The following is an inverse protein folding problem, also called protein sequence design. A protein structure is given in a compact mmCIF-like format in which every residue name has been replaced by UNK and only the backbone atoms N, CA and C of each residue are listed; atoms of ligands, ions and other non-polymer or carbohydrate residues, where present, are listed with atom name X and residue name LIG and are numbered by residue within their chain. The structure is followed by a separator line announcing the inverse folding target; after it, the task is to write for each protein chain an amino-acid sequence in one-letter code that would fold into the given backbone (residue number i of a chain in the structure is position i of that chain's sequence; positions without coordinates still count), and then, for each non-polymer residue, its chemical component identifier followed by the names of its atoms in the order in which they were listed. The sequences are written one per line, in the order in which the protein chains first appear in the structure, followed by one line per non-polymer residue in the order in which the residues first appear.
data_IF_763627995752
#
_entry.id   IF_763627995752
#
_cell.length_a   1.000
_cell.length_b   1.000
_cell.length_c   1.000
_cell.angle_alpha   90.00
_cell.angle_beta   90.00
_cell.angle_gamma   90.00
#
_symmetry.space_group_name_H-M   'P 1'
#
loop_
_entity.id
_entity.type
_entity.pdbx_description
1 polymer ?
#
# COMPACT_ATOMS: atom_id res chain seq x y z
N UNK A 1 12.47 -6.43 47.76
CA UNK A 1 12.93 -6.61 46.82
C UNK A 1 11.79 -6.60 45.54
N UNK A 2 11.40 -5.49 44.95
CA UNK A 2 10.45 -5.55 43.78
C UNK A 2 11.33 -4.80 42.17
N UNK A 3 11.22 -6.18 41.20
CA UNK A 3 11.77 -5.65 40.21
C UNK A 3 10.60 -4.94 39.00
N UNK A 4 11.28 -3.53 38.73
CA UNK A 4 9.89 -2.83 37.53
C UNK A 4 10.30 -3.71 36.61
N UNK A 5 10.21 -4.37 36.17
CA UNK A 5 9.74 -4.61 34.78
C UNK A 5 9.41 -3.28 33.52
N UNK A 6 10.13 -2.53 33.19
CA UNK A 6 10.11 -1.73 31.99
C UNK A 6 9.77 -2.58 30.60
N UNK A 7 8.67 -3.05 30.59
CA UNK A 7 8.48 -3.27 29.15
C UNK A 7 9.21 -2.52 27.95
N UNK A 8 10.32 -3.00 27.32
CA UNK A 8 10.33 -2.12 26.10
C UNK A 8 9.53 -2.30 24.89
N UNK A 9 8.73 -1.43 24.72
CA UNK A 9 7.94 -0.90 23.52
C UNK A 9 8.74 -1.70 22.52
N UNK A 10 8.31 -2.68 21.76
CA UNK A 10 8.69 -3.09 19.90
C UNK A 10 8.78 -2.03 19.50
N UNK A 11 9.64 -1.30 18.68
CA UNK A 11 9.47 -0.15 17.62
C UNK A 11 8.76 -0.97 16.35
N UNK A 12 7.82 -1.28 16.13
CA UNK A 12 7.64 -1.79 14.84
C UNK A 12 8.14 -0.87 13.72
N UNK A 13 9.03 -1.41 12.70
CA UNK A 13 9.13 -1.11 11.70
C UNK A 13 8.37 -0.94 10.74
N UNK A 14 7.90 0.10 9.94
CA UNK A 14 6.88 0.82 9.37
C UNK A 14 7.75 1.21 7.84
N UNK A 15 6.50 0.40 6.69
CA UNK A 15 6.96 1.08 5.40
C UNK A 15 6.44 1.95 5.31
N UNK A 16 7.46 3.47 4.56
CA UNK A 16 6.73 4.63 4.43
C UNK A 16 6.34 4.30 2.67
N UNK A 17 5.03 4.43 2.27
CA UNK A 17 4.03 3.63 1.32
C UNK A 17 4.20 4.84 0.28
N UNK A 18 4.08 6.36 0.81
CA UNK A 18 3.70 7.63 0.32
C UNK A 18 5.69 7.61 -0.51
N UNK A 19 6.87 6.95 -0.07
CA UNK A 19 8.14 7.45 -0.31
C UNK A 19 8.55 6.19 -1.21
N UNK A 20 7.76 4.87 -1.27
CA UNK A 20 8.13 4.02 -2.41
C UNK A 20 6.90 4.84 -3.24
N UNK A 21 5.64 4.95 -3.17
CA UNK A 21 5.00 5.03 -4.81
C UNK A 21 5.76 6.46 -5.32
N UNK A 22 6.88 7.25 -4.74
CA UNK A 22 7.46 8.53 -5.24
C UNK A 22 8.50 8.01 -5.97
N UNK A 23 9.44 6.76 -5.56
CA UNK A 23 10.38 6.47 -6.08
C UNK A 23 10.84 5.25 -6.53
N UNK A 24 9.64 4.43 -6.51
CA UNK A 24 9.74 3.20 -7.25
C UNK A 24 8.36 3.19 -8.45
N UNK A 25 8.81 3.77 -9.86
CA UNK A 25 7.98 3.92 -10.60
C UNK A 25 7.27 2.83 -10.92
N UNK A 26 8.16 1.55 -10.78
CA UNK A 26 7.31 0.47 -11.63
C UNK A 26 5.79 0.01 -10.31
N UNK A 27 5.65 0.25 -9.08
CA UNK A 27 4.52 0.60 -8.10
C UNK A 27 3.66 1.89 -8.73
N UNK A 28 4.29 2.76 -8.71
CA UNK A 28 3.13 4.16 -9.41
C UNK A 28 1.95 3.29 -10.70
N UNK A 29 3.04 2.78 -11.61
CA UNK A 29 2.89 2.63 -12.95
C UNK A 29 1.30 1.59 -12.63
N UNK A 30 1.84 -0.01 -11.80
CA UNK A 30 0.90 -0.55 -11.45
C UNK A 30 -0.04 -0.36 -10.34
N UNK A 31 -0.11 0.68 -9.78
CA UNK A 31 -1.60 1.10 -8.93
C UNK A 31 -1.93 2.45 -10.00
N UNK A 32 -1.68 3.07 -11.20
CA UNK A 32 -1.95 3.76 -11.94
C UNK A 32 -3.00 2.65 -13.22
N UNK A 33 -1.74 1.50 -13.77
CA UNK A 33 -2.89 0.46 -14.51
C UNK A 33 -3.86 -0.13 -13.28
N UNK A 34 -4.13 -0.06 -12.56
CA UNK A 34 -5.16 -0.76 -11.87
C UNK A 34 -6.45 0.08 -11.93
N UNK A 35 -5.86 1.19 -11.56
CA UNK A 35 -6.95 2.10 -11.56
C UNK A 35 -8.09 2.29 -12.96
N UNK A 36 -6.76 2.58 -13.94
CA UNK A 36 -7.20 2.19 -15.51
C UNK A 36 -8.11 1.08 -15.80
N UNK A 37 -7.80 0.26 -15.67
CA UNK A 37 -8.32 -1.27 -15.76
C UNK A 37 -9.83 -1.18 -15.53
N UNK A 38 -10.22 -0.70 -14.26
CA UNK A 38 -11.55 -0.65 -13.62
C UNK A 38 -12.21 1.03 -13.48
N UNK A 39 -11.61 2.08 -14.06
CA UNK A 39 -12.45 3.64 -13.93
C UNK A 39 -13.82 3.69 -14.63
N UNK A 40 -13.68 2.70 -16.18
CA UNK A 40 -14.96 2.92 -16.98
C UNK A 40 -16.26 2.47 -15.73
N UNK A 41 -15.87 1.10 -15.43
CA UNK A 41 -16.78 -0.23 -14.75
C UNK A 41 -17.78 0.45 -12.92
N UNK A 42 -16.37 1.39 -12.52
CA UNK A 42 -16.72 2.27 -11.15
C UNK A 42 -17.73 3.17 -11.07
N UNK A 43 -17.44 3.89 -12.55
CA UNK A 43 -17.76 5.52 -13.13
C UNK A 43 -19.20 4.69 -13.32
N UNK A 44 -19.89 3.59 -13.89
CA UNK A 44 -20.71 3.20 -14.53
C UNK A 44 -21.63 2.74 -13.41
N UNK A 45 -21.05 1.94 -12.48
CA UNK A 45 -21.72 1.60 -11.60
C UNK A 45 -22.29 2.36 -10.34
N UNK A 46 -21.39 3.77 -10.00
CA UNK A 46 -21.55 4.71 -9.10
C UNK A 46 -22.80 5.69 -9.89
N UNK A 47 -22.42 5.91 -11.01
CA UNK A 47 -23.77 6.87 -11.28
C UNK A 47 -25.13 6.52 -11.83
N UNK A 48 -24.84 5.18 -11.94
CA UNK A 48 -26.59 3.96 -11.74
C UNK A 48 -26.70 4.59 -10.23
N UNK A 49 -26.09 4.00 -9.25
CA UNK A 49 -26.11 3.84 -7.86
C UNK A 49 -26.97 5.86 -7.77
N UNK A 50 -26.18 6.18 -7.94
CA UNK A 50 -26.42 7.86 -7.98
C UNK A 50 -28.24 7.64 -8.25
N UNK A 51 -28.60 7.98 -9.64
CA UNK A 51 -29.76 7.95 -9.79
C UNK A 51 -30.80 6.80 -9.34
N UNK A 52 -30.64 5.84 -9.42
CA UNK A 52 -31.45 4.85 -8.16
C UNK A 52 -31.56 5.67 -7.19
N UNK A 53 -31.25 6.29 -6.36
CA UNK A 53 -30.98 6.84 -5.22
C UNK A 53 -31.40 8.54 -5.43
N UNK A 54 -32.11 8.99 -6.44
CA UNK A 54 -32.37 9.87 -6.84
C UNK A 54 -32.14 11.28 -6.68
N UNK A 55 -30.77 10.92 -6.69
CA UNK A 55 -29.85 12.25 -6.65
C UNK A 55 -28.87 12.56 -5.85
N UNK A 56 -29.02 11.52 -4.58
CA UNK A 56 -28.66 11.63 -3.43
C UNK A 56 -26.91 11.33 -3.48
N UNK A 57 -26.08 11.65 -2.42
CA UNK A 57 -24.81 11.13 -2.87
C UNK A 57 -24.55 9.60 -2.20
N UNK A 58 -23.52 9.31 -3.10
CA UNK A 58 -23.28 7.77 -2.94
C UNK A 58 -22.21 7.17 -2.59
N UNK A 59 -21.59 6.06 -1.87
CA UNK A 59 -20.27 5.94 -1.43
C UNK A 59 -20.35 4.39 -1.87
N UNK A 60 -19.08 3.90 -2.51
CA UNK A 60 -19.27 2.06 -3.04
C UNK A 60 -17.64 1.99 -2.48
N UNK A 61 -17.68 0.71 -1.81
CA UNK A 61 -16.31 0.53 -1.22
C UNK A 61 -15.90 -0.48 -2.48
N UNK A 62 -14.69 -0.32 -2.54
CA UNK A 62 -13.84 -1.52 -4.00
C UNK A 62 -12.48 -1.60 -3.20
N UNK A 63 -12.30 -2.94 -2.72
CA UNK A 63 -10.95 -3.29 -2.77
C UNK A 63 -10.64 -4.06 -4.44
N UNK A 64 -9.26 -3.18 -4.38
CA UNK A 64 -8.72 -3.54 -5.33
C UNK A 64 -7.62 -4.73 -5.45
N UNK A 65 -8.04 -6.28 -4.99
CA UNK A 65 -7.60 -7.17 -5.34
C UNK A 65 -6.56 -7.58 -4.06
N UNK A 66 -6.21 -8.77 -4.97
CA UNK A 66 -5.28 -9.62 -4.05
C UNK A 66 -4.16 -8.82 -4.03
N UNK A 67 -3.16 -9.51 -3.24
CA UNK A 67 -1.67 -9.15 -2.67
C UNK A 67 -0.87 -9.37 -4.01
N UNK A 68 -0.23 -8.65 -4.75
CA UNK A 68 0.73 -8.56 -5.37
C UNK A 68 1.84 -8.37 -5.31
N UNK A 69 2.70 -9.42 -5.53
CA UNK A 69 4.27 -9.18 -5.39
C UNK A 69 5.19 -8.29 -6.78
N UNK A 70 5.84 -7.65 -6.14
CA UNK A 70 6.83 -6.79 -6.97
C UNK A 70 8.25 -7.25 -6.17
N UNK A 71 9.51 -7.00 -6.74
CA UNK A 71 10.67 -6.35 -6.44
C UNK A 71 11.04 -5.27 -6.53
N UNK A 72 11.70 -4.33 -5.55
CA UNK A 72 11.78 -3.69 -5.77
C UNK A 72 13.60 -2.88 -6.66
N UNK A 73 12.87 -1.99 -7.80
CA UNK A 73 14.18 -1.32 -8.14
C UNK A 73 15.38 -1.71 -7.42
N UNK A 74 16.93 -1.76 -8.76
CA UNK A 74 18.14 -1.58 -7.67
C UNK A 74 18.43 -0.27 -7.12
N UNK A 75 17.71 0.62 -7.62
CA UNK A 75 17.64 2.14 -7.19
C UNK A 75 16.94 2.49 -6.05
N UNK A 76 15.62 1.46 -5.69
CA UNK A 76 14.81 1.62 -4.83
C UNK A 76 15.09 1.26 -3.20
N UNK A 77 15.95 0.32 -3.02
CA UNK A 77 16.34 -0.49 -1.75
C UNK A 77 16.98 0.10 -0.58
N UNK A 78 16.35 1.56 -0.74
CA UNK A 78 16.96 2.38 0.48
C UNK A 78 16.23 1.72 1.94
N UNK A 79 15.29 0.93 2.16
CA UNK A 79 14.70 0.07 2.96
C UNK A 79 15.27 -1.40 3.26
N UNK A 80 16.09 -1.88 2.00
CA UNK A 80 16.35 -3.10 2.18
C UNK A 80 15.41 -3.94 1.88
N UNK A 81 14.29 -3.67 1.16
CA UNK A 81 13.31 -4.20 0.53
C UNK A 81 13.27 -5.15 -0.93
N UNK A 82 14.16 -5.90 -0.60
CA UNK A 82 14.34 -6.20 -1.78
C UNK A 82 13.09 -6.99 -2.69
N UNK A 83 12.41 -7.30 -1.83
CA UNK A 83 10.86 -7.55 -2.59
C UNK A 83 10.25 -7.45 -1.24
N UNK A 84 8.54 -6.94 -2.39
CA UNK A 84 7.25 -6.66 -1.47
C UNK A 84 5.84 -7.19 -2.12
N UNK A 85 5.22 -7.22 -1.28
CA UNK A 85 4.03 -7.09 -1.48
C UNK A 85 2.84 -5.99 -1.55
N UNK A 86 1.90 -5.37 -2.37
CA UNK A 86 0.94 -4.49 -2.59
C UNK A 86 -0.03 -4.82 -2.49
N UNK A 87 -1.27 -4.42 -2.27
CA UNK A 87 -2.84 -3.60 -2.63
C UNK A 87 -3.24 -2.61 -2.41
N UNK A 88 -4.66 -2.55 -2.95
CA UNK A 88 -5.52 -0.84 -2.44
C UNK A 88 -6.51 -1.12 -1.89
N UNK A 89 -7.43 -0.39 -1.74
CA UNK A 89 -8.55 0.03 -1.26
C UNK A 89 -8.96 1.38 -1.81
N UNK A 90 -10.13 1.48 -2.17
CA UNK A 90 -10.58 2.39 -2.82
C UNK A 90 -12.39 2.71 -2.12
N UNK A 91 -12.42 4.22 -2.51
CA UNK A 91 -14.00 4.20 -1.77
C UNK A 91 -14.35 5.66 -3.69
N UNK A 92 -15.30 4.69 -4.34
CA UNK A 92 -15.90 5.31 -5.41
C UNK A 92 -17.21 6.15 -4.57
N UNK A 93 -17.08 7.51 -5.04
CA UNK A 93 -17.68 8.23 -4.77
C UNK A 93 -18.70 9.19 -5.51
N UNK A 94 -19.82 9.24 -5.39
CA UNK A 94 -20.75 10.07 -6.87
C UNK A 94 -21.53 11.05 -5.61
N UNK A 95 -21.54 12.56 -5.92
CA UNK A 95 -22.18 13.53 -5.37
C UNK A 95 -22.90 14.46 -6.40
N UNK A 96 -23.96 15.03 -6.38
CA UNK A 96 -24.41 16.12 -7.38
C UNK A 96 -23.38 17.03 -7.02
N UNK A 97 -23.11 17.46 -8.85
CA UNK A 97 -22.63 19.17 -9.01
C UNK A 97 -23.56 20.16 -8.79
N UNK A 98 -23.65 21.66 -9.08
CA UNK A 98 -24.29 22.58 -9.03
C UNK A 98 -25.47 22.59 -9.94
N UNK A 99 -25.78 21.58 -11.06
CA UNK A 99 -26.94 21.34 -11.91
C UNK A 99 -27.26 19.56 -11.78
N UNK A 100 -27.12 19.57 -10.33
CA UNK A 100 -27.69 17.67 -9.81
C UNK A 100 -26.93 16.80 -10.74
N UNK A 101 -26.30 16.82 -12.02
CA UNK A 101 -25.00 15.76 -12.44
C UNK A 101 -24.18 15.20 -11.54
N UNK A 102 -24.13 13.69 -11.31
CA UNK A 102 -23.36 13.29 -10.79
C UNK A 102 -21.83 13.81 -11.35
N UNK A 103 -20.92 14.14 -10.75
CA UNK A 103 -19.52 14.42 -9.92
C UNK A 103 -19.16 12.81 -9.32
N UNK A 104 -17.79 12.33 -10.40
CA UNK A 104 -17.67 11.10 -9.76
C UNK A 104 -15.83 10.80 -9.61
N UNK A 105 -15.33 10.60 -7.97
CA UNK A 105 -14.35 10.50 -7.54
C UNK A 105 -13.81 9.25 -7.13
N UNK A 106 -12.61 8.95 -7.12
CA UNK A 106 -12.07 7.49 -6.31
C UNK A 106 -10.88 8.11 -4.59
N UNK A 107 -11.59 7.83 -4.18
CA UNK A 107 -10.31 7.95 -2.70
C UNK A 107 -9.87 6.34 -2.31
N UNK A 108 -8.67 6.79 -2.07
CA UNK A 108 -7.96 5.35 -2.40
C UNK A 108 -6.56 5.18 -1.54
N UNK A 109 -5.87 4.10 -1.23
CA UNK A 109 -4.86 3.95 -0.11
C UNK A 109 -4.44 3.11 -0.56
N UNK A 110 -2.75 2.98 -1.02
CA UNK A 110 -2.16 1.58 -1.26
C UNK A 110 -1.56 0.70 0.32
N UNK A 111 -1.61 -0.35 0.09
CA UNK A 111 -0.90 -1.04 1.23
C UNK A 111 0.35 -1.55 1.04
N UNK A 112 1.21 -1.68 2.07
CA UNK A 112 2.86 -2.29 1.27
C UNK A 112 2.83 -3.49 3.00
N UNK A 113 3.57 -4.56 2.21
CA UNK A 113 3.82 -5.45 3.36
C UNK A 113 5.20 -6.32 2.63
N UNK A 114 6.43 -5.86 4.04
CA UNK A 114 7.41 -6.44 3.25
C UNK A 114 7.36 -8.56 3.37
N UNK A 115 7.21 -9.45 2.53
CA UNK A 115 7.60 -10.57 2.59
C UNK A 115 8.87 -11.30 3.42
N UNK A 116 9.99 -10.74 3.50
CA UNK A 116 10.77 -10.81 3.98
C UNK A 116 11.70 -10.60 5.06
N UNK A 117 11.25 -11.12 6.39
CA UNK A 117 12.04 -11.04 6.90
C UNK A 117 12.52 -12.91 7.26
N UNK A 118 14.26 -12.98 6.84
CA UNK A 118 14.76 -14.07 6.77
C UNK A 118 14.39 -15.71 6.74
N UNK A 119 14.38 -16.26 5.54
CA UNK A 119 14.60 -17.06 5.36
C UNK A 119 15.55 -17.93 5.91
N UNK A 120 15.92 -19.29 7.09
CA UNK A 120 16.82 -19.37 7.64
C UNK A 120 17.23 -20.71 6.05
N UNK A 121 17.67 -20.54 5.26
CA UNK A 121 17.67 -21.34 4.13
C UNK A 121 18.42 -20.62 2.89
N UNK A 122 18.99 -19.56 2.82
CA UNK A 122 19.45 -19.32 1.61
C UNK A 122 20.98 -18.84 1.62
N UNK A 123 22.09 -19.80 2.58
CA UNK A 123 23.43 -19.56 2.15
C UNK A 123 23.91 -19.90 0.80
N UNK A 124 24.26 -19.06 0.14
CA UNK A 124 25.23 -18.89 -0.80
C UNK A 124 26.69 -18.51 0.13
N UNK A 125 27.96 -18.84 0.28
CA UNK A 125 28.76 -18.22 0.93
C UNK A 125 29.19 -17.06 0.67
N UNK A 126 28.83 -15.88 1.22
CA UNK A 126 29.72 -14.83 1.23
C UNK A 126 30.60 -14.78 1.92
N UNK A 127 32.15 -14.26 1.54
CA UNK A 127 33.22 -14.26 2.99
C UNK A 127 32.54 -13.20 3.76
N UNK A 128 33.47 -13.49 4.87
CA UNK A 128 33.38 -13.28 6.49
C UNK A 128 33.20 -11.67 7.58
N UNK A 129 33.19 -10.79 5.93
CA UNK A 129 33.98 -9.65 6.60
C UNK A 129 32.49 -8.64 6.54
N UNK A 130 31.38 -8.85 5.61
CA UNK A 130 30.62 -7.95 5.81
C UNK A 130 29.48 -8.50 6.37
N UNK A 131 29.23 -9.76 6.79
CA UNK A 131 27.82 -9.63 7.66
C UNK A 131 28.04 -9.75 9.25
N UNK A 132 28.98 -9.20 9.10
CA UNK A 132 29.24 -8.84 11.02
C UNK A 132 29.28 -7.44 11.40
N UNK A 133 28.49 -6.41 10.82
CA UNK A 133 28.58 -4.87 10.93
C UNK A 133 26.33 -4.60 11.21
N UNK A 134 25.81 -5.59 10.02
CA UNK A 134 24.24 -5.00 10.24
C UNK A 134 23.67 -6.09 11.23
N UNK A 135 24.61 -7.00 12.24
CA UNK A 135 24.08 -8.29 12.66
C UNK A 135 24.28 -8.07 13.93
N UNK A 136 24.67 -7.04 14.47
CA UNK A 136 24.40 -7.74 16.13
C UNK A 136 23.40 -6.44 17.00
N UNK A 137 22.55 -7.15 17.45
CA UNK A 137 21.52 -6.44 18.01
C UNK A 137 19.81 -6.29 17.40
N UNK A 138 19.15 -7.32 17.31
CA UNK A 138 17.75 -7.82 16.48
C UNK A 138 16.87 -8.46 16.04
N UNK A 139 17.23 -9.45 17.15
CA UNK A 139 16.05 -10.77 16.61
C UNK A 139 14.52 -10.74 16.15
N UNK A 140 14.56 -9.80 15.57
CA UNK A 140 13.03 -9.24 15.23
C UNK A 140 12.61 -10.11 14.30
N UNK A 141 11.49 -11.21 14.23
CA UNK A 141 10.57 -11.41 13.48
C UNK A 141 9.66 -10.44 13.05
N UNK A 142 10.17 -8.98 12.43
CA UNK A 142 9.49 -7.64 12.08
C UNK A 142 8.48 -7.81 10.59
N UNK A 143 7.52 -8.40 10.66
CA UNK A 143 6.36 -8.30 9.77
C UNK A 143 6.89 -6.29 9.66
N UNK A 144 7.07 -6.25 8.61
CA UNK A 144 7.08 -4.49 7.86
C UNK A 144 5.57 -4.05 7.23
N UNK A 145 5.02 -3.25 7.56
CA UNK A 145 3.98 -3.21 7.28
C UNK A 145 3.52 -0.82 6.71
N UNK A 146 2.99 -0.82 5.73
CA UNK A 146 2.28 0.58 5.70
C UNK A 146 1.34 0.45 4.81
N UNK A 147 1.14 2.09 4.84
CA UNK A 147 -0.51 2.51 4.20
C UNK A 147 -0.12 3.78 3.62
N UNK A 148 -0.35 4.22 2.39
CA UNK A 148 0.00 5.28 2.39
C UNK A 148 -1.06 6.48 2.53
N UNK A 149 -0.43 7.47 2.44
CA UNK A 149 -1.99 8.91 2.64
C UNK A 149 -3.08 8.37 2.07
N UNK A 150 -4.07 8.90 1.95
CA UNK A 150 -5.53 8.80 1.32
C UNK A 150 -5.14 9.87 0.46
N UNK A 151 -5.15 9.61 -1.26
CA UNK A 151 -5.18 9.93 -2.30
C UNK A 151 -6.54 9.59 -3.11
N UNK A 152 -6.82 11.33 -3.81
CA UNK A 152 -8.16 11.17 -4.55
C UNK A 152 -8.47 11.54 -5.81
N UNK A 153 -9.07 11.34 -6.66
CA UNK A 153 -8.49 11.45 -8.19
C UNK A 153 -10.16 11.33 -8.68
N UNK A 154 -10.54 12.67 -9.78
CA UNK A 154 -11.46 12.24 -10.49
C UNK A 154 -11.34 11.53 -11.08
N UNK A 155 -12.74 10.70 -11.33
CA UNK A 155 -13.21 9.83 -12.36
C UNK A 155 -14.08 9.80 -13.21
N UNK A 156 -13.66 11.07 -14.08
CA UNK A 156 -14.75 11.93 -14.92
C UNK A 156 -13.84 11.62 -16.55
#
# INVERSE_FOLDING_TARGET
MSANSTSARRKTKSIDVDHLLTNDPGLSDAVEKKIAEHKSAWKKEAVESFHKTGGQPIVLEKNLGKWDGRTADAITDWYAIGSYQYTMTGLVKATPDADGNPKVSLDYQVHATDRYNWDNLKFDPMPDFIQGMGHRVGTSQEYMRGTSKLRSIPLD
#
